data_IF_715415807008
#
_entry.id   IF_715415807008
#
_cell.length_a   1.000
_cell.length_b   1.000
_cell.length_c   1.000
_cell.angle_alpha   90.00
_cell.angle_beta   90.00
_cell.angle_gamma   90.00
#
_symmetry.space_group_name_H-M   'P 1'
#
loop_
_entity.id
_entity.type
_entity.pdbx_description
1 polymer ?
#
# COMPACT_ATOMS: atom_id res chain seq x y z
N UNK A 1 -7.55 -14.75 -19.54
CA UNK A 1 -6.86 -14.45 -20.72
C UNK A 1 -5.62 -15.79 -21.30
N UNK A 2 -6.09 -16.19 -22.35
CA UNK A 2 -5.43 -17.10 -22.68
C UNK A 2 -3.90 -16.25 -23.43
N UNK A 3 -2.19 -17.13 -22.72
CA UNK A 3 -1.63 -16.87 -23.28
C UNK A 3 -0.86 -17.57 -24.46
N UNK A 4 -1.06 -16.61 -25.45
CA UNK A 4 -0.46 -17.27 -26.91
C UNK A 4 1.11 -16.60 -27.09
N UNK A 5 1.83 -17.48 -28.54
CA UNK A 5 2.71 -17.28 -28.27
C UNK A 5 3.35 -15.77 -28.69
N UNK A 6 3.12 -15.17 -29.23
CA UNK A 6 2.83 -13.83 -29.89
C UNK A 6 2.39 -12.76 -28.86
N UNK A 7 1.24 -13.49 -27.73
CA UNK A 7 1.15 -12.21 -26.32
C UNK A 7 2.62 -12.33 -25.60
N UNK A 8 3.03 -13.50 -25.17
CA UNK A 8 4.06 -13.53 -24.47
C UNK A 8 5.69 -12.94 -25.17
N UNK A 9 5.29 -12.94 -26.32
CA UNK A 9 6.68 -12.17 -27.16
C UNK A 9 6.82 -10.56 -27.10
N UNK A 10 5.42 -10.69 -27.35
CA UNK A 10 5.25 -8.95 -27.90
C UNK A 10 6.31 -7.95 -26.25
N UNK A 11 6.86 -6.94 -26.87
CA UNK A 11 7.55 -6.06 -26.77
C UNK A 11 6.63 -5.74 -25.82
N UNK A 12 6.85 -5.03 -24.40
CA UNK A 12 6.51 -4.17 -23.66
C UNK A 12 6.60 -2.42 -24.02
N UNK A 13 5.73 -2.26 -23.49
CA UNK A 13 5.41 -0.35 -24.45
C UNK A 13 5.58 0.12 -22.89
N UNK A 14 6.36 0.84 -22.26
CA UNK A 14 6.25 1.14 -20.71
C UNK A 14 5.57 2.88 -21.18
N UNK A 15 4.62 3.40 -20.25
CA UNK A 15 3.65 4.22 -20.10
C UNK A 15 4.08 4.73 -18.22
N UNK A 16 3.67 4.11 -17.41
CA UNK A 16 3.75 4.67 -16.18
C UNK A 16 4.46 3.83 -15.45
N UNK A 17 5.66 4.67 -14.36
CA UNK A 17 6.21 4.18 -13.22
C UNK A 17 5.59 3.93 -12.11
N UNK A 18 4.87 3.18 -11.69
CA UNK A 18 4.61 3.66 -9.99
C UNK A 18 5.29 3.24 -8.83
N UNK A 19 6.72 2.36 -8.99
CA UNK A 19 7.47 2.83 -7.91
C UNK A 19 9.07 2.10 -8.36
N UNK A 20 10.14 2.87 -8.02
CA UNK A 20 10.83 2.87 -7.83
C UNK A 20 11.66 2.45 -6.65
N UNK A 21 12.66 0.87 -6.62
CA UNK A 21 13.18 0.73 -4.97
C UNK A 21 14.43 0.51 -5.48
N UNK A 22 15.78 -0.23 -4.49
CA UNK A 22 16.99 -0.68 -4.67
C UNK A 22 16.81 -1.98 -5.03
N UNK A 23 15.68 -2.68 -5.34
CA UNK A 23 15.51 -4.42 -5.62
C UNK A 23 14.54 -4.10 -7.20
N UNK A 24 13.53 -2.94 -7.15
CA UNK A 24 13.07 -3.17 -8.69
C UNK A 24 12.02 -2.13 -8.93
N UNK A 25 11.98 -1.92 -10.22
CA UNK A 25 10.97 -1.02 -10.37
C UNK A 25 9.76 -1.29 -11.23
N UNK A 26 8.77 -0.93 -10.74
CA UNK A 26 7.65 -1.24 -11.39
C UNK A 26 6.88 -0.08 -12.46
N UNK A 27 6.14 -0.58 -13.48
CA UNK A 27 5.91 0.12 -14.56
C UNK A 27 4.78 -0.45 -15.27
N UNK A 28 3.76 0.12 -15.61
CA UNK A 28 2.47 -0.22 -16.33
C UNK A 28 2.76 -0.08 -17.67
N UNK A 29 1.67 -0.36 -18.72
CA UNK A 29 1.58 0.00 -20.19
C UNK A 29 1.10 -1.36 -21.11
N UNK A 30 1.74 -1.01 -21.79
CA UNK A 30 0.74 -2.84 -23.06
C UNK A 30 1.55 -3.13 -23.97
N UNK A 31 1.45 -4.27 -24.49
CA UNK A 31 2.34 -4.68 -25.17
C UNK A 31 2.07 -4.22 -27.20
N UNK A 32 3.43 -4.32 -27.40
CA UNK A 32 3.42 -3.85 -28.88
C UNK A 32 2.23 -4.88 -30.07
N UNK A 33 1.30 -4.59 -30.64
CA UNK A 33 0.21 -5.09 -31.30
C UNK A 33 -0.90 -5.25 -30.33
N UNK A 34 -1.02 -5.31 -29.25
CA UNK A 34 -1.83 -5.50 -27.99
C UNK A 34 -2.02 -4.36 -27.11
N UNK A 35 -3.03 -3.18 -27.63
CA UNK A 35 -3.15 -2.21 -26.66
C UNK A 35 -3.98 -2.44 -25.92
N UNK A 36 -5.06 -2.95 -26.05
CA UNK A 36 -5.93 -3.47 -24.81
C UNK A 36 -5.82 -4.23 -23.93
N UNK A 37 -4.50 -5.21 -23.99
CA UNK A 37 -3.64 -6.06 -23.19
C UNK A 37 -2.55 -5.03 -21.73
N UNK A 38 -3.33 -4.67 -21.02
CA UNK A 38 -2.66 -4.03 -19.89
C UNK A 38 -1.93 -4.81 -18.99
N UNK A 39 -0.69 -3.97 -19.08
CA UNK A 39 0.47 -5.35 -18.02
C UNK A 39 1.33 -4.16 -16.72
N UNK A 40 1.66 -4.88 -16.14
CA UNK A 40 2.85 -4.40 -15.42
C UNK A 40 4.37 -5.21 -15.31
N UNK A 41 5.08 -4.64 -15.73
CA UNK A 41 6.62 -5.19 -15.33
C UNK A 41 7.42 -4.59 -14.36
N UNK A 42 7.31 -5.86 -13.23
CA UNK A 42 8.45 -5.68 -12.95
C UNK A 42 10.02 -6.02 -13.08
N UNK A 43 10.90 -4.71 -13.45
CA UNK A 43 11.83 -4.36 -13.59
C UNK A 43 13.11 -4.82 -13.27
N UNK A 44 14.17 -5.41 -13.17
CA UNK A 44 15.44 -5.87 -12.24
C UNK A 44 16.52 -6.06 -13.00
N UNK A 45 16.83 -5.72 -14.41
CA UNK A 45 17.94 -5.00 -14.92
C UNK A 45 19.12 -3.84 -14.81
N UNK A 46 17.87 -3.45 -13.83
CA UNK A 46 18.34 -1.62 -13.74
C UNK A 46 19.03 -1.74 -12.11
N UNK A 47 19.00 -2.59 -11.39
CA UNK A 47 19.14 -3.01 -10.16
C UNK A 47 20.93 -2.72 -10.06
N UNK A 48 21.02 -1.93 -8.17
CA UNK A 48 22.69 -2.19 -8.47
C UNK A 48 23.47 -3.65 -8.36
N UNK A 49 24.49 -3.69 -8.61
CA UNK A 49 25.16 -5.48 -9.19
C UNK A 49 25.12 -5.65 -7.36
N UNK A 50 25.04 -4.81 -6.16
CA UNK A 50 25.25 -6.10 -5.26
C UNK A 50 24.06 -6.28 -4.78
N UNK A 51 22.27 -6.04 -4.95
CA UNK A 51 21.46 -5.90 -4.67
C UNK A 51 20.57 -7.22 -6.06
N UNK A 52 21.32 -7.43 -6.93
CA UNK A 52 21.32 -8.37 -8.15
C UNK A 52 20.86 -10.06 -7.84
N UNK A 53 21.72 -10.31 -6.75
CA UNK A 53 21.22 -12.21 -6.42
C UNK A 53 20.09 -11.96 -6.05
N UNK A 54 19.72 -10.88 -4.44
CA UNK A 54 18.88 -11.08 -3.88
C UNK A 54 17.68 -10.78 -4.71
N UNK A 55 17.43 -9.58 -5.19
CA UNK A 55 16.83 -9.26 -6.39
C UNK A 55 15.95 -10.54 -7.11
N UNK A 56 16.88 -11.14 -8.26
CA UNK A 56 16.94 -12.29 -8.51
C UNK A 56 16.17 -13.76 -7.77
N UNK A 57 16.38 -13.35 -6.54
CA UNK A 57 16.13 -14.81 -5.88
C UNK A 57 14.38 -14.26 -5.36
N UNK A 58 14.08 -13.00 -5.08
CA UNK A 58 12.39 -12.76 -4.88
C UNK A 58 12.08 -12.59 -5.79
N UNK A 59 12.43 -12.34 -7.17
CA UNK A 59 11.37 -12.75 -8.05
C UNK A 59 11.62 -13.74 -8.63
N UNK A 60 12.19 -14.77 -8.62
CA UNK A 60 12.41 -16.34 -8.88
C UNK A 60 11.34 -17.18 -8.13
N UNK A 61 10.80 -16.59 -6.59
CA UNK A 61 9.88 -16.36 -6.03
C UNK A 61 8.99 -16.36 -5.98
N UNK A 62 8.65 -14.70 -6.58
CA UNK A 62 7.49 -14.10 -7.44
C UNK A 62 6.88 -15.15 -8.52
N UNK A 63 7.52 -15.55 -9.36
CA UNK A 63 7.39 -15.66 -10.70
C UNK A 63 7.15 -17.42 -10.27
N UNK A 64 7.22 -17.75 -9.30
CA UNK A 64 6.95 -19.69 -8.49
C UNK A 64 5.64 -19.40 -8.31
N UNK A 65 5.36 -18.61 -7.55
CA UNK A 65 3.59 -18.07 -6.82
C UNK A 65 2.92 -17.74 -7.92
N UNK A 66 3.60 -16.86 -8.86
CA UNK A 66 2.18 -16.30 -10.03
C UNK A 66 2.09 -17.32 -10.99
N UNK A 67 2.92 -18.40 -11.37
CA UNK A 67 2.77 -20.37 -12.09
C UNK A 67 1.77 -20.72 -11.36
N UNK A 68 1.89 -20.80 -10.07
CA UNK A 68 1.11 -21.68 -9.26
C UNK A 68 -0.44 -21.19 -9.18
N UNK A 69 -0.43 -20.10 -9.02
CA UNK A 69 -1.84 -19.23 -9.24
C UNK A 69 -2.68 -19.26 -10.48
N UNK A 70 -1.53 -19.45 -11.66
CA UNK A 70 -1.97 -19.05 -13.17
C UNK A 70 -3.52 -20.11 -13.50
N UNK A 71 -4.01 -18.95 -14.37
CA UNK A 71 -5.85 -19.56 -14.29
C UNK A 71 -6.86 -19.35 -13.34
N UNK A 72 -6.50 -18.83 -11.83
CA UNK A 72 -7.41 -18.41 -10.92
C UNK A 72 -7.62 -17.33 -11.69
N UNK A 73 -9.07 -17.14 -11.45
CA UNK A 73 -9.98 -15.75 -11.45
C UNK A 73 -9.69 -14.97 -10.56
N UNK A 74 -8.88 -13.60 -10.40
CA UNK A 74 -9.02 -12.23 -9.50
C UNK A 74 -7.06 -12.78 -9.01
N UNK A 75 -6.38 -13.56 -9.75
CA UNK A 75 -5.03 -13.67 -9.80
C UNK A 75 -4.45 -12.98 -10.82
N UNK A 76 -3.02 -12.13 -11.20
CA UNK A 76 -2.70 -11.85 -11.59
C UNK A 76 -1.86 -13.07 -12.81
N UNK A 77 -2.00 -12.39 -14.07
CA UNK A 77 -1.59 -14.20 -14.78
C UNK A 77 -0.10 -13.50 -14.84
N UNK A 78 0.87 -14.16 -15.18
CA UNK A 78 2.34 -14.20 -15.67
C UNK A 78 2.23 -14.39 -16.98
N UNK A 79 3.09 -13.51 -17.56
CA UNK A 79 2.85 -13.55 -19.47
C UNK A 79 4.31 -13.83 -19.28
N UNK A 80 5.32 -13.24 -18.73
CA UNK A 80 7.08 -13.63 -19.13
C UNK A 80 7.73 -13.39 -18.19
N UNK A 81 8.61 -14.22 -17.64
CA UNK A 81 9.80 -14.12 -16.62
C UNK A 81 11.29 -14.15 -17.19
N UNK A 82 12.11 -13.05 -17.36
CA UNK A 82 13.28 -13.06 -18.03
C UNK A 82 14.33 -12.18 -17.09
N UNK A 83 15.57 -11.78 -18.26
CA UNK A 83 16.51 -11.22 -17.46
C UNK A 83 16.30 -9.12 -17.55
N UNK A 84 15.56 -9.32 -18.11
CA UNK A 84 14.95 -7.81 -17.77
C UNK A 84 14.08 -7.79 -16.25
N UNK A 85 13.07 -8.82 -16.62
CA UNK A 85 12.22 -9.15 -15.29
C UNK A 85 10.95 -9.85 -15.21
N UNK A 86 10.15 -9.47 -14.47
CA UNK A 86 8.59 -10.32 -14.51
C UNK A 86 7.49 -9.35 -14.95
N UNK A 87 7.07 -9.91 -15.89
CA UNK A 87 5.98 -9.15 -16.73
C UNK A 87 4.13 -9.97 -16.55
N UNK A 88 3.61 -9.10 -16.22
CA UNK A 88 2.26 -9.83 -15.70
C UNK A 88 0.65 -8.98 -16.36
N UNK A 89 -0.17 -9.57 -16.45
CA UNK A 89 -1.39 -8.80 -16.17
C UNK A 89 -1.56 -7.67 -15.12
N UNK A 90 -2.36 -6.21 -16.18
CA UNK A 90 -2.61 -5.56 -14.88
C UNK A 90 -3.98 -5.98 -14.46
N UNK A 91 -4.65 -6.15 -13.19
CA UNK A 91 -5.61 -6.47 -12.71
C UNK A 91 -6.46 -5.13 -12.60
N UNK A 92 -7.28 -4.51 -13.36
CA UNK A 92 -8.63 -3.62 -12.90
C UNK A 92 -9.34 -3.46 -11.47
N UNK A 93 -9.44 -2.43 -10.59
CA UNK A 93 -10.13 -2.27 -9.44
C UNK A 93 -9.32 -1.28 -8.57
N UNK A 94 -10.87 -0.96 -7.93
CA UNK A 94 -10.20 -0.35 -6.64
C UNK A 94 -9.97 -0.90 -5.34
N UNK A 95 -8.69 -0.62 -4.79
CA UNK A 95 -8.69 -1.09 -3.41
C UNK A 95 -9.37 -1.16 -2.65
N UNK A 96 -8.71 -2.01 -1.75
CA UNK A 96 -10.34 -1.80 -0.39
C UNK A 96 -10.43 -1.13 0.44
N UNK A 97 -9.19 -0.14 0.63
CA UNK A 97 -9.29 0.77 1.32
C UNK A 97 -10.36 2.10 1.08
N UNK A 98 -10.11 2.00 0.05
CA UNK A 98 -11.10 2.68 -1.19
C UNK A 98 -12.87 2.31 -1.11
N UNK A 99 -12.50 0.86 -2.00
CA UNK A 99 -13.81 0.12 -2.36
C UNK A 99 -14.87 -0.06 -1.03
N UNK A 100 -14.54 -0.32 0.13
CA UNK A 100 -15.32 -0.47 1.10
C UNK A 100 -16.11 -1.67 1.39
N UNK A 101 -16.05 -2.39 0.74
CA UNK A 101 -17.34 -3.11 0.21
C UNK A 101 -18.12 -3.73 1.54
N UNK A 102 -19.42 -3.59 1.09
CA UNK A 102 -20.34 -4.16 2.22
C UNK A 102 -21.43 -5.33 2.02
N UNK A 103 -20.77 -6.20 0.50
CA UNK A 103 -21.73 -6.74 -0.69
C UNK A 103 -21.13 -8.29 0.22
N UNK A 104 -21.72 -9.31 0.45
CA UNK A 104 -21.77 -10.31 1.24
C UNK A 104 -20.45 -11.40 0.02
N UNK A 105 -20.95 -10.90 -1.39
CA UNK A 105 -20.62 -11.56 -2.58
C UNK A 105 -18.76 -11.68 -2.69
N UNK A 106 -18.79 -10.10 -2.42
CA UNK A 106 -17.23 -9.86 -2.24
C UNK A 106 -16.54 -10.88 -1.54
N UNK A 107 -16.89 -10.99 -0.39
CA UNK A 107 -16.39 -11.95 0.88
C UNK A 107 -16.40 -13.42 0.10
N UNK A 108 -17.23 -13.33 0.09
CA UNK A 108 -17.70 -14.95 -0.57
C UNK A 108 -16.57 -15.52 -1.96
N UNK A 109 -16.54 -14.60 -2.79
CA UNK A 109 -15.16 -14.40 -3.93
C UNK A 109 -13.86 -14.50 -3.26
N UNK A 110 -13.78 -13.31 -2.41
CA UNK A 110 -12.93 -13.26 -1.39
C UNK A 110 -12.17 -14.95 -1.14
N UNK A 111 -13.44 -14.98 -0.20
CA UNK A 111 -13.01 -16.89 0.33
C UNK A 111 -12.86 -17.75 -0.39
N UNK A 112 -13.07 -17.66 -1.97
CA UNK A 112 -13.11 -18.67 -3.21
C UNK A 112 -11.56 -18.20 -3.39
N UNK A 113 -11.07 -16.92 -3.81
CA UNK A 113 -9.59 -16.87 -4.18
C UNK A 113 -8.76 -17.68 -2.89
N UNK A 114 -9.30 -17.40 -1.57
CA UNK A 114 -8.21 -18.10 -0.86
C UNK A 114 -8.22 -19.58 -0.78
N UNK A 115 -9.34 -19.97 -1.05
CA UNK A 115 -9.47 -21.52 -1.07
C UNK A 115 -8.58 -22.45 -2.46
N UNK A 116 -8.76 -21.56 -3.36
CA UNK A 116 -7.98 -22.06 -5.08
C UNK A 116 -6.41 -21.73 -4.60
N UNK A 117 -5.92 -20.56 -4.23
CA UNK A 117 -4.98 -20.44 -4.02
C UNK A 117 -4.13 -21.72 -2.74
N UNK A 118 -5.20 -21.76 -2.06
CA UNK A 118 -4.55 -22.60 -0.90
C UNK A 118 -4.88 -24.28 -1.22
N UNK A 119 -5.43 -24.36 -2.63
CA UNK A 119 -5.71 -25.61 -3.18
C UNK A 119 -4.34 -25.83 -4.42
N UNK A 120 -3.78 -24.72 -5.35
CA UNK A 120 -2.66 -24.66 -5.49
C UNK A 120 -1.52 -24.81 -4.76
N UNK A 121 -1.30 -24.80 -3.37
CA UNK A 121 -0.12 -24.79 -2.28
C UNK A 121 0.32 -23.68 -2.02
N UNK A 122 -0.35 -22.44 -2.61
CA UNK A 122 0.10 -21.16 -2.31
C UNK A 122 -0.21 -20.27 -0.93
N UNK A 123 0.39 -19.69 -0.29
CA UNK A 123 -0.24 -18.75 0.68
C UNK A 123 0.94 -17.42 0.52
N UNK A 124 -0.32 -16.64 0.14
CA UNK A 124 0.17 -15.46 -0.12
C UNK A 124 0.58 -14.68 0.63
N UNK A 125 0.23 -14.59 2.28
CA UNK A 125 1.09 -14.01 3.18
C UNK A 125 1.34 -12.61 3.32
N UNK A 126 0.38 -11.54 2.55
CA UNK A 126 0.67 -10.24 2.46
C UNK A 126 -0.85 -9.64 2.58
N UNK A 127 -1.51 -10.49 2.61
CA UNK A 127 -3.36 -10.00 2.34
C UNK A 127 -3.29 -8.98 3.65
N UNK A 128 -3.00 -8.93 4.53
CA UNK A 128 -2.71 -8.20 5.83
C UNK A 128 -3.00 -6.90 5.17
N UNK A 129 -2.58 -6.23 3.87
CA UNK A 129 -2.48 -4.75 3.89
C UNK A 129 -3.91 -4.70 2.94
N UNK A 130 -4.74 -3.92 3.08
CA UNK A 130 -6.11 -3.56 2.52
C UNK A 130 -5.68 -3.40 0.56
N UNK A 131 -4.88 -2.39 0.56
CA UNK A 131 -3.88 -2.58 -0.96
C UNK A 131 -4.12 -3.79 -1.64
N UNK A 132 -3.66 -4.79 -1.35
CA UNK A 132 -3.78 -5.58 -1.73
C UNK A 132 -4.79 -6.63 -2.53
N UNK A 133 -6.01 -5.84 -1.93
CA UNK A 133 -6.92 -6.62 -2.53
C UNK A 133 -7.64 -5.45 -3.06
N UNK A 134 -8.19 -5.88 -4.44
CA UNK A 134 -9.07 -5.28 -5.29
C UNK A 134 -10.69 -5.55 -5.19
N UNK A 135 -11.31 -4.44 -5.42
CA UNK A 135 -12.72 -4.83 -5.88
C UNK A 135 -12.65 -4.43 -7.58
N UNK A 136 -13.14 -5.50 -8.33
CA UNK A 136 -13.31 -5.35 -9.59
C UNK A 136 -14.29 -4.30 -9.86
N UNK A 137 -14.50 -3.70 -11.34
CA UNK A 137 -15.20 -3.29 -11.77
C UNK A 137 -16.95 -4.00 -11.44
N UNK A 138 -16.95 -5.44 -11.86
CA UNK A 138 -18.17 -6.57 -11.64
C UNK A 138 -18.37 -6.84 -9.98
N UNK A 139 -17.76 -6.60 -9.12
CA UNK A 139 -18.09 -5.99 -7.83
C UNK A 139 -17.15 -7.69 -7.15
N UNK A 140 -16.48 -7.96 -7.76
CA UNK A 140 -15.87 -9.06 -7.30
C UNK A 140 -14.02 -8.91 -6.91
N UNK A 141 -13.52 -10.07 -6.47
CA UNK A 141 -12.53 -10.05 -5.80
C UNK A 141 -11.10 -10.07 -6.28
N UNK A 142 -10.33 -10.07 -6.42
CA UNK A 142 -8.73 -9.51 -7.11
C UNK A 142 -7.65 -9.63 -5.92
N UNK A 143 -6.78 -9.88 -6.14
CA UNK A 143 -5.59 -9.90 -5.30
C UNK A 143 -4.35 -9.29 -6.07
N UNK A 144 -3.46 -8.89 -5.73
CA UNK A 144 -1.96 -8.13 -6.75
C UNK A 144 -1.30 -8.70 -5.42
N UNK A 145 -0.08 -8.31 -5.84
CA UNK A 145 1.72 -8.40 -4.91
C UNK A 145 1.70 -9.87 -4.62
N UNK A 146 2.19 -10.43 -5.25
CA UNK A 146 2.56 -12.08 -4.96
C UNK A 146 4.00 -12.24 -4.96
N UNK A 147 4.83 -10.68 -3.81
CA UNK A 147 6.25 -10.94 -3.99
C UNK A 147 6.46 -12.02 -2.71
N UNK A 148 5.61 -11.55 -1.73
CA UNK A 148 5.92 -12.10 -0.56
C UNK A 148 5.33 -13.48 -0.43
N UNK A 149 4.56 -14.07 -1.31
CA UNK A 149 3.71 -15.35 -1.72
C UNK A 149 4.90 -16.65 -1.92
N UNK A 150 4.33 -17.68 -0.94
CA UNK A 150 5.05 -18.97 -0.68
C UNK A 150 4.30 -20.43 -1.25
N UNK A 151 5.25 -20.70 -2.24
CA UNK A 151 4.40 -22.13 -2.64
C UNK A 151 5.25 -23.47 -1.78
N UNK A 152 4.33 -24.07 -1.30
CA UNK A 152 4.48 -25.61 -0.79
C UNK A 152 4.10 -26.60 -1.34
N UNK A 153 5.05 -27.18 -1.37
CA UNK A 153 5.17 -28.82 -2.27
C UNK A 153 4.16 -29.89 -1.18
N UNK A 154 4.22 -29.61 0.23
CA UNK A 154 3.74 -30.57 1.30
C UNK A 154 2.52 -29.43 2.07
N UNK A 155 1.78 -29.81 2.28
CA UNK A 155 0.42 -28.85 3.11
C UNK A 155 0.78 -29.12 4.65
N UNK A 156 1.80 -29.22 4.95
CA UNK A 156 2.42 -29.59 6.57
C UNK A 156 1.73 -28.31 7.25
N UNK A 157 2.18 -28.48 8.22
CA UNK A 157 1.77 -27.91 9.81
C UNK A 157 2.07 -26.11 9.32
N UNK A 158 3.19 -25.85 9.07
CA UNK A 158 3.59 -24.22 8.71
C UNK A 158 2.48 -23.77 7.52
N UNK A 159 2.52 -24.64 6.67
CA UNK A 159 1.42 -23.95 5.20
C UNK A 159 -0.25 -23.99 5.64
N UNK A 160 -0.44 -25.06 6.75
CA UNK A 160 -1.77 -24.82 7.61
C UNK A 160 -2.30 -23.76 8.54
N UNK A 161 -0.86 -23.52 8.67
CA UNK A 161 -0.94 -21.94 9.83
C UNK A 161 -0.84 -20.95 8.64
N UNK A 162 0.08 -20.41 7.53
CA UNK A 162 0.06 -19.36 7.05
C UNK A 162 -1.05 -19.25 5.89
N UNK A 163 -1.63 -20.33 5.86
CA UNK A 163 -3.35 -20.27 5.12
C UNK A 163 -4.62 -20.16 6.55
N UNK A 164 -4.24 -20.23 7.17
CA UNK A 164 -4.74 -20.17 8.32
C UNK A 164 -5.03 -18.55 8.74
N UNK A 165 -3.69 -17.51 8.35
CA UNK A 165 -3.49 -16.23 8.61
C UNK A 165 -3.92 -15.59 7.89
N UNK A 166 -3.90 -16.20 6.37
CA UNK A 166 -4.26 -15.78 5.29
C UNK A 166 -6.10 -15.06 5.51
N UNK A 167 -6.55 -16.07 5.65
CA UNK A 167 -7.77 -16.31 5.89
C UNK A 167 -8.27 -15.68 6.89
N UNK A 168 -7.40 -15.09 8.42
CA UNK A 168 -7.86 -14.36 9.55
C UNK A 168 -7.82 -13.57 9.03
N UNK A 169 -6.65 -12.19 7.88
CA UNK A 169 -6.21 -11.76 7.67
C UNK A 169 -8.05 -10.87 6.80
N UNK A 170 -8.42 -11.70 6.03
CA UNK A 170 -9.82 -11.35 4.91
C UNK A 170 -10.34 -10.86 6.28
N UNK A 171 -10.62 -11.70 7.08
CA UNK A 171 -11.76 -11.38 8.43
C UNK A 171 -11.41 -9.97 8.82
N UNK A 172 -10.27 -9.92 9.25
CA UNK A 172 -10.22 -8.56 9.97
C UNK A 172 -10.72 -7.82 9.10
N UNK A 173 -10.16 -7.34 7.67
CA UNK A 173 -11.10 -6.85 6.55
C UNK A 173 -12.49 -6.79 6.40
N UNK A 174 -12.79 -8.36 6.79
CA UNK A 174 -14.78 -8.05 7.00
C UNK A 174 -15.01 -6.82 7.95
N UNK A 175 -14.43 -7.75 8.93
CA UNK A 175 -15.06 -6.50 10.56
C UNK A 175 -14.56 -4.97 10.13
N UNK A 176 -14.07 -5.03 9.52
CA UNK A 176 -13.60 -2.95 9.41
C UNK A 176 -15.00 -2.72 8.86
N UNK A 177 -15.04 -3.26 7.39
CA UNK A 177 -15.72 -2.98 6.42
C UNK A 177 -17.19 -3.08 6.39
N UNK A 178 -17.51 -4.24 6.80
CA UNK A 178 -18.54 -5.18 6.66
C UNK A 178 -18.74 -5.55 8.46
N UNK A 179 -18.82 -5.33 9.50
CA UNK A 179 -18.82 -6.00 10.82
C UNK A 179 -20.17 -6.73 10.68
N UNK A 180 -21.81 -6.31 10.33
CA UNK A 180 -22.50 -6.89 10.34
C UNK A 180 -23.01 -8.52 9.45
N UNK A 181 -21.66 -8.50 8.47
CA UNK A 181 -21.94 -9.87 7.50
C UNK A 181 -20.95 -11.05 8.19
N UNK A 182 -20.24 -10.44 9.58
CA UNK A 182 -19.64 -11.68 9.83
C UNK A 182 -20.34 -12.95 10.66
N UNK A 183 -19.97 -14.29 10.07
CA UNK A 183 -20.54 -15.57 10.54
C UNK A 183 -19.86 -15.52 12.56
N UNK A 184 -20.92 -16.31 13.71
CA UNK A 184 -20.34 -16.94 14.81
C UNK A 184 -19.26 -17.31 14.64
N UNK A 185 -18.88 -18.36 13.58
CA UNK A 185 -17.26 -19.47 13.33
C UNK A 185 -16.25 -18.23 13.35
N UNK A 186 -16.58 -17.18 12.18
CA UNK A 186 -15.17 -15.79 12.05
C UNK A 186 -15.41 -14.68 13.15
N UNK A 187 -16.23 -14.94 13.87
CA UNK A 187 -15.77 -14.22 15.27
C UNK A 187 -15.06 -14.87 16.40
N UNK A 188 -15.56 -16.28 16.22
CA UNK A 188 -14.58 -17.33 17.02
C UNK A 188 -12.76 -17.59 16.51
N UNK A 189 -12.93 -17.63 15.00
CA UNK A 189 -11.57 -17.57 14.54
C UNK A 189 -10.66 -16.13 14.74
N UNK A 190 -11.40 -14.89 14.50
CA UNK A 190 -10.72 -13.48 15.18
C UNK A 190 -10.24 -13.15 16.66
N UNK A 191 -11.54 -13.77 17.50
CA UNK A 191 -10.57 -13.76 18.84
C UNK A 191 -9.37 -15.04 19.55
N UNK A 192 -9.39 -16.04 18.26
CA UNK A 192 -8.19 -16.92 18.33
C UNK A 192 -7.56 -16.48 17.92
N UNK A 193 -6.19 -15.99 18.45
CA UNK A 193 -5.04 -15.63 18.08
C UNK A 193 -4.19 -16.50 17.90
N UNK A 194 -3.31 -16.45 16.60
CA UNK A 194 -2.48 -18.25 16.57
C UNK A 194 -1.21 -18.00 17.34
N UNK A 195 -0.78 -19.31 17.83
CA UNK A 195 -0.05 -19.74 18.78
C UNK A 195 1.27 -18.92 18.31
N UNK A 196 1.92 -19.09 17.32
CA UNK A 196 2.74 -18.50 16.74
C UNK A 196 2.89 -16.43 16.19
N UNK A 197 1.93 -16.20 16.94
CA UNK A 197 1.45 -14.68 16.59
C UNK A 197 1.86 -13.95 18.24
N UNK A 198 1.54 -15.55 19.25
CA UNK A 198 1.77 -15.37 20.54
C UNK A 198 3.19 -15.29 20.49
N UNK A 199 3.41 -16.37 20.58
CA UNK A 199 5.31 -16.81 20.96
C UNK A 199 5.85 -15.35 20.39
N UNK A 200 5.46 -15.05 19.03
CA UNK A 200 6.02 -13.97 18.36
C UNK A 200 6.18 -12.88 19.51
N UNK A 201 4.92 -12.65 19.68
CA UNK A 201 4.84 -11.38 20.58
C UNK A 201 5.26 -11.35 22.00
N UNK A 202 5.85 -12.96 22.45
CA UNK A 202 6.72 -13.07 24.08
C UNK A 202 7.71 -12.94 23.31
N UNK A 203 8.72 -13.59 22.42
CA UNK A 203 9.81 -13.87 22.32
C UNK A 203 10.66 -12.94 21.18
N UNK A 204 9.88 -12.93 20.11
CA UNK A 204 10.19 -12.51 18.48
C UNK A 204 10.18 -11.14 18.58
N UNK A 205 9.53 -10.55 19.23
CA UNK A 205 9.19 -8.67 19.63
C UNK A 205 10.33 -8.26 20.30
N UNK A 206 10.49 -8.61 21.17
CA UNK A 206 11.55 -8.16 22.16
C UNK A 206 13.13 -8.03 21.51
N UNK A 207 13.47 -9.39 20.41
CA UNK A 207 14.90 -9.49 20.00
C UNK A 207 14.72 -8.72 18.66
N UNK A 208 13.18 -8.74 18.14
CA UNK A 208 13.80 -7.54 16.81
C UNK A 208 13.72 -6.26 17.40
N UNK A 209 13.18 -5.95 18.21
CA UNK A 209 12.98 -4.28 19.26
C UNK A 209 14.60 -4.36 19.53
N UNK A 210 14.76 -5.08 20.18
CA UNK A 210 16.93 -5.24 20.42
C UNK A 210 17.61 -4.90 19.25
N UNK A 211 17.41 -5.56 18.08
CA UNK A 211 18.25 -5.28 16.94
C UNK A 211 17.61 -4.25 16.65
N UNK A 212 16.22 -3.94 16.20
CA UNK A 212 15.78 -2.33 15.17
C UNK A 212 16.24 -1.40 16.36
N UNK A 213 15.87 -1.32 17.52
CA UNK A 213 16.21 -0.24 18.62
C UNK A 213 17.74 0.02 18.74
N UNK A 214 18.52 -1.20 18.53
CA UNK A 214 20.43 -0.70 18.64
C UNK A 214 20.94 -1.12 17.49
N UNK A 215 20.52 -0.89 16.14
CA UNK A 215 21.51 -1.77 15.11
C UNK A 215 21.22 -0.99 14.05
N UNK A 216 19.55 -0.87 13.84
CA UNK A 216 19.05 -0.34 12.22
C UNK A 216 17.89 0.55 12.96
N UNK A 217 17.43 2.22 13.17
CA UNK A 217 16.60 2.76 13.14
C UNK A 217 15.14 2.65 12.22
N UNK A 218 14.75 1.17 12.55
CA UNK A 218 13.59 0.77 11.39
C UNK A 218 12.37 0.11 12.31
N UNK A 219 11.41 0.75 11.97
CA UNK A 219 10.25 0.76 12.48
C UNK A 219 8.89 0.09 11.41
N UNK A 220 8.20 -0.84 11.91
CA UNK A 220 7.19 -1.48 11.17
C UNK A 220 5.91 -0.77 11.16
N UNK A 221 5.21 -0.72 9.69
CA UNK A 221 4.13 0.55 9.73
C UNK A 221 3.03 -0.39 10.69
N UNK A 222 3.15 -1.11 11.36
CA UNK A 222 2.08 -0.23 13.12
C UNK A 222 2.35 0.93 13.85
N UNK A 223 3.50 1.41 13.28
CA UNK A 223 3.64 2.82 13.56
C UNK A 223 3.14 4.19 13.00
N UNK A 224 1.97 4.03 12.55
CA UNK A 224 1.39 4.67 11.74
C UNK A 224 0.60 5.83 12.67
N UNK A 225 -0.21 4.65 13.15
CA UNK A 225 -1.26 6.05 14.27
C UNK A 225 0.11 5.87 15.61
N UNK A 226 0.79 5.64 15.66
CA UNK A 226 1.77 5.80 17.51
C UNK A 226 2.60 6.88 16.86
N UNK A 227 2.85 7.33 15.34
CA UNK A 227 3.80 8.59 15.39
C UNK A 227 2.61 10.11 15.50
N UNK A 228 1.47 9.98 15.36
CA UNK A 228 0.12 10.93 15.16
C UNK A 228 -0.08 11.25 16.39
N UNK A 229 -0.01 10.30 17.27
CA UNK A 229 -0.62 10.23 18.57
C UNK A 229 -0.07 10.36 19.39
N UNK A 230 1.76 10.47 19.25
CA UNK A 230 2.67 10.89 20.42
C UNK A 230 2.85 12.06 20.08
N UNK A 231 3.32 12.57 18.44
CA UNK A 231 3.91 13.85 18.20
C UNK A 231 2.79 14.90 18.11
N UNK A 232 1.44 14.18 17.61
CA UNK A 232 0.65 15.50 16.93
C UNK A 232 0.31 16.12 18.49
N UNK A 233 -0.26 15.95 19.75
CA UNK A 233 -0.85 16.69 20.24
C UNK A 233 0.33 17.90 21.25
N UNK A 234 1.46 17.51 20.84
CA UNK A 234 2.40 18.37 21.38
C UNK A 234 2.87 19.47 20.12
N UNK A 235 3.01 19.23 18.78
CA UNK A 235 2.71 19.86 17.84
C UNK A 235 1.22 20.94 17.07
N UNK A 236 0.15 20.14 17.78
CA UNK A 236 -1.09 20.68 17.50
C UNK A 236 -1.21 22.22 18.73
N UNK A 237 -0.60 22.02 19.77
CA UNK A 237 -0.67 22.86 20.72
C UNK A 237 0.03 23.85 20.41
N UNK A 238 1.36 23.61 20.55
CA UNK A 238 2.40 24.53 19.71
C UNK A 238 2.59 25.32 18.13
N UNK A 239 1.65 25.27 18.00
CA UNK A 239 1.24 25.93 16.69
C UNK A 239 -0.23 26.37 16.38
N UNK A 240 -0.61 26.08 17.04
CA UNK A 240 -2.22 26.70 17.42
C UNK A 240 -2.14 27.46 18.78
N UNK A 241 -1.29 27.88 19.70
CA UNK A 241 -0.64 28.97 20.25
C UNK A 241 -0.69 29.88 19.64
N UNK A 242 -0.05 30.10 18.50
CA UNK A 242 0.28 31.36 17.62
C UNK A 242 -0.85 31.84 17.06
N UNK A 243 -1.23 33.22 17.13
CA UNK A 243 -2.73 34.02 16.70
C UNK A 243 -2.82 33.96 15.19
N UNK A 244 -1.48 33.42 14.69
CA UNK A 244 -1.92 33.90 13.02
C UNK A 244 -2.13 32.05 12.41
N UNK A 245 -2.04 31.29 13.24
CA UNK A 245 -2.23 29.88 12.78
C UNK A 245 -3.59 29.79 13.08
N UNK A 246 -4.84 29.26 12.51
CA UNK A 246 -6.33 29.03 12.43
C UNK A 246 -6.57 27.62 12.52
N UNK A 247 -5.60 26.79 12.13
CA UNK A 247 -6.23 25.10 12.05
C UNK A 247 -4.71 24.30 11.54
N UNK A 248 -4.77 23.20 11.77
CA UNK A 248 -3.53 21.97 11.37
C UNK A 248 -4.08 20.48 11.27
N UNK A 249 -3.98 20.44 9.73
CA UNK A 249 -4.30 18.99 9.55
C UNK A 249 -2.83 18.16 9.32
N UNK A 250 -2.76 16.90 10.20
CA UNK A 250 -1.79 15.91 10.34
C UNK A 250 -2.00 14.68 9.62
N UNK A 251 -1.00 14.05 8.79
CA UNK A 251 -1.16 12.96 7.89
C UNK A 251 -0.04 12.27 8.00
N UNK A 252 -0.03 10.97 8.10
CA UNK A 252 1.42 10.45 8.04
C UNK A 252 1.59 9.80 6.50
N UNK A 253 2.60 9.46 6.52
CA UNK A 253 3.26 8.81 5.00
C UNK A 253 4.48 8.00 5.61
N UNK A 254 4.57 7.39 4.08
CA UNK A 254 5.99 6.10 4.46
C UNK A 254 7.03 7.11 4.01
N UNK A 255 8.12 6.64 5.04
CA UNK A 255 9.59 7.29 4.17
C UNK A 255 9.90 6.15 4.50
N UNK A 256 11.39 6.16 2.97
CA UNK A 256 12.12 5.16 2.46
C UNK A 256 13.09 5.14 3.57
N UNK A 257 13.56 3.81 4.29
CA UNK A 257 14.28 3.32 5.35
C UNK A 257 13.94 3.43 6.65
N UNK A 258 13.29 4.86 7.25
CA UNK A 258 13.04 5.45 8.08
C UNK A 258 11.60 5.33 8.51
N UNK A 259 10.69 4.38 8.38
CA UNK A 259 9.25 4.40 9.52
C UNK A 259 8.05 5.10 8.67
N UNK A 260 7.52 5.84 9.41
CA UNK A 260 6.40 6.83 8.84
C UNK A 260 7.16 8.17 9.95
N UNK A 261 6.24 9.07 8.26
CA UNK A 261 6.86 10.35 8.43
C UNK A 261 5.51 11.39 8.56
N UNK A 262 5.59 12.85 9.05
CA UNK A 262 4.52 13.04 9.61
C UNK A 262 4.79 14.64 8.32
N UNK A 263 3.42 14.77 7.98
CA UNK A 263 3.10 16.32 6.89
C UNK A 263 2.40 16.81 7.58
N UNK A 264 2.38 18.29 7.98
CA UNK A 264 1.71 19.07 8.66
C UNK A 264 1.47 20.10 7.44
N UNK A 265 0.37 20.08 6.92
CA UNK A 265 -0.75 21.21 6.44
C UNK A 265 -1.18 22.42 7.53
N UNK A 266 -0.20 23.07 7.55
CA UNK A 266 -0.95 25.06 8.37
C UNK A 266 -1.91 25.75 8.02
N UNK A 267 -2.84 25.92 8.45
CA UNK A 267 -3.47 27.32 8.09
C UNK A 267 -3.07 28.43 8.47
N UNK A 268 -2.86 29.25 7.49
CA UNK A 268 -1.64 30.31 8.26
C UNK A 268 -1.37 31.24 6.73
N UNK A 269 -0.93 32.65 7.37
CA UNK A 269 -0.63 33.37 6.56
C UNK A 269 1.01 33.44 6.71
N UNK A 270 1.39 32.35 7.73
CA UNK A 270 3.07 32.37 7.70
C UNK A 270 3.65 31.80 6.89
N UNK A 271 4.64 32.02 7.02
CA UNK A 271 6.03 30.97 5.50
C UNK A 271 6.25 30.22 6.31
N UNK A 272 6.55 29.25 5.30
CA UNK A 272 7.21 27.57 6.13
C UNK A 272 8.49 27.80 6.90
N UNK A 273 9.26 28.47 6.68
CA UNK A 273 10.28 28.96 7.47
C UNK A 273 10.00 29.24 9.00
N UNK A 274 9.03 30.01 9.13
CA UNK A 274 8.42 30.96 10.44
C UNK A 274 7.85 29.50 10.98
N UNK A 275 6.84 28.35 10.27
CA UNK A 275 6.25 27.91 10.88
C UNK A 275 7.11 26.64 11.37
N UNK A 276 8.54 25.81 10.48
CA UNK A 276 9.30 25.39 11.13
C UNK A 276 9.98 25.58 12.68
N UNK A 277 10.13 26.92 12.79
CA UNK A 277 10.63 27.48 13.88
C UNK A 277 9.63 26.82 15.38
N UNK A 278 8.59 27.42 15.02
CA UNK A 278 7.52 27.24 16.06
C UNK A 278 7.35 25.44 16.79
N UNK A 279 7.45 24.85 15.41
CA UNK A 279 7.26 23.48 15.45
C UNK A 279 8.11 23.02 16.45
N UNK A 280 7.59 22.00 17.42
CA UNK A 280 8.34 21.02 18.49
C UNK A 280 9.53 20.06 17.87
N UNK A 281 10.52 19.52 18.66
CA UNK A 281 11.02 18.23 17.85
C UNK A 281 10.47 17.19 18.78
N UNK A 282 10.16 16.39 18.45
CA UNK A 282 10.65 15.96 16.67
C UNK A 282 9.33 16.55 15.73
N UNK A 283 10.32 17.29 14.98
CA UNK A 283 9.95 18.17 13.73
C UNK A 283 8.92 16.74 12.85
N UNK A 284 8.04 17.75 11.95
CA UNK A 284 7.56 16.99 11.15
C UNK A 284 8.58 17.10 9.68
N UNK A 285 8.76 15.96 8.72
CA UNK A 285 8.91 15.56 7.56
C UNK A 285 8.85 16.52 6.60
N UNK A 286 7.86 17.46 6.72
CA UNK A 286 7.12 18.50 6.01
C UNK A 286 6.04 19.22 6.58
N UNK A 287 6.60 20.08 6.32
CA UNK A 287 5.36 21.63 6.53
C UNK A 287 5.20 22.33 5.82
N UNK A 288 3.99 22.28 5.23
CA UNK A 288 3.68 23.17 4.17
C UNK A 288 2.32 23.93 4.99
N UNK A 289 2.28 25.38 4.85
CA UNK A 289 1.36 26.85 4.57
C UNK A 289 0.52 26.51 3.81
N UNK A 290 -0.94 26.65 4.01
CA UNK A 290 -1.81 27.15 3.49
C UNK A 290 -2.93 27.86 3.78
N UNK A 291 -3.37 28.57 2.71
CA UNK A 291 -4.34 30.26 2.92
C UNK A 291 -5.23 29.51 3.55
N UNK A 292 -6.14 28.31 3.37
CA UNK A 292 -6.81 27.53 3.52
C UNK A 292 -6.88 26.34 3.64
N UNK A 293 -7.40 25.17 4.56
CA UNK A 293 -7.43 23.78 4.42
C UNK A 293 -8.44 23.86 4.11
N UNK A 294 -8.58 22.43 2.78
CA UNK A 294 -9.87 22.15 2.37
C UNK A 294 -11.07 21.32 3.48
N UNK A 295 -12.46 21.58 2.97
CA UNK A 295 -12.83 20.69 4.32
C UNK A 295 -14.67 20.58 4.06
N UNK A 296 -14.61 19.50 4.43
CA UNK A 296 -16.18 19.05 4.24
C UNK A 296 -17.86 20.58 4.85
N UNK A 297 -18.98 19.46 3.79
CA UNK A 297 -19.92 20.82 4.18
C UNK A 297 -19.97 21.06 5.96
N UNK A 298 -19.18 20.24 6.89
CA UNK A 298 -19.81 20.08 8.05
C UNK A 298 -18.50 20.88 9.03
N UNK A 299 -17.50 21.40 7.96
CA UNK A 299 -16.55 21.83 8.45
C UNK A 299 -15.13 21.75 9.09
N UNK A 300 -15.28 20.56 9.11
CA UNK A 300 -14.42 19.29 9.72
C UNK A 300 -12.76 18.91 8.33
N UNK A 301 -11.71 19.12 8.56
CA UNK A 301 -10.90 19.10 6.95
C UNK A 301 -10.76 18.01 6.48
N UNK A 302 -10.35 17.97 5.46
CA UNK A 302 -10.64 16.68 4.17
C UNK A 302 -9.53 16.27 4.07
N UNK A 303 -8.93 15.47 5.52
CA UNK A 303 -8.15 13.98 5.91
C UNK A 303 -8.16 13.49 4.82
N UNK A 304 -9.34 12.95 4.18
CA UNK A 304 -9.19 12.19 2.81
C UNK A 304 -8.22 12.57 2.15
N UNK A 305 -8.20 13.55 1.27
CA UNK A 305 -7.93 14.23 0.00
C UNK A 305 -6.32 14.61 0.04
N UNK A 306 -5.98 15.50 2.06
CA UNK A 306 -4.55 15.60 2.34
C UNK A 306 -3.80 14.15 2.39
N UNK A 307 -4.08 13.66 2.46
CA UNK A 307 -3.55 12.30 2.76
C UNK A 307 -3.43 11.46 1.39
N UNK A 308 -3.70 11.85 0.63
CA UNK A 308 -3.96 11.11 -0.89
C UNK A 308 -2.64 12.04 -1.18
N UNK A 309 -2.46 13.55 -0.62
CA UNK A 309 -1.51 14.63 -1.13
C UNK A 309 0.05 14.21 -0.23
N UNK A 310 -0.05 13.82 0.80
CA UNK A 310 0.85 13.37 1.56
C UNK A 310 1.96 12.49 1.47
N UNK A 311 0.68 11.10 0.69
CA UNK A 311 1.32 10.05 -0.15
C UNK A 311 1.44 10.15 -1.35
N UNK A 312 1.42 11.16 -2.02
CA UNK A 312 1.62 11.45 -3.26
C UNK A 312 1.34 10.48 -4.39
N UNK A 313 -0.30 10.85 -3.85
CA UNK A 313 -1.65 9.38 -4.65
C UNK A 313 -2.53 10.82 -5.60
N UNK A 314 -1.45 11.15 -6.72
CA UNK A 314 -2.59 12.28 -7.80
C UNK A 314 -3.33 11.65 -8.11
N UNK A 315 -3.15 10.09 -9.10
CA UNK A 315 -4.41 10.21 -9.62
C UNK A 315 -6.06 9.48 -8.98
N UNK A 316 -5.57 9.20 -7.61
CA UNK A 316 -6.37 8.64 -6.55
C UNK A 316 -7.06 10.41 -6.40
N UNK A 317 -6.48 11.20 -5.90
CA UNK A 317 -6.80 12.56 -5.89
C UNK A 317 -7.45 13.53 -7.28
N UNK A 318 -7.24 12.84 -8.30
CA UNK A 318 -7.93 13.50 -9.64
C UNK A 318 -9.17 12.85 -9.86
N UNK A 319 -9.67 11.66 -9.44
CA UNK A 319 -10.62 10.74 -8.98
C UNK A 319 -11.75 11.58 -7.95
N UNK A 320 -10.65 11.80 -6.95
CA UNK A 320 -11.70 12.78 -6.12
C UNK A 320 -12.43 13.78 -6.21
N UNK A 321 -11.58 14.90 -7.12
CA UNK A 321 -11.74 15.74 -7.56
C UNK A 321 -13.45 15.85 -9.04
N UNK A 322 -12.73 14.74 -9.38
CA UNK A 322 -14.15 14.47 -10.61
C UNK A 322 -15.36 15.22 -10.53
N UNK A 323 -16.05 14.75 -9.49
CA UNK A 323 -17.08 15.16 -8.89
C UNK A 323 -17.68 16.93 -7.92
N UNK A 324 -16.28 17.38 -7.62
CA UNK A 324 -16.33 18.51 -7.13
C UNK A 324 -15.20 19.93 -7.21
N UNK A 325 -15.96 20.20 -8.13
CA UNK A 325 -15.17 21.44 -8.79
C UNK A 325 -14.42 22.27 -7.67
N UNK A 326 -15.21 22.72 -6.68
CA UNK A 326 -14.94 23.59 -5.64
C UNK A 326 -13.79 23.22 -4.68
N UNK A 327 -13.68 22.05 -4.04
CA UNK A 327 -12.22 21.00 -3.59
C UNK A 327 -11.27 21.02 -4.71
N UNK A 328 -11.55 21.17 -5.91
CA UNK A 328 -10.46 20.80 -6.56
C UNK A 328 -9.70 22.23 -7.51
N UNK A 329 -10.61 23.54 -6.69
CA UNK A 329 -10.30 24.91 -6.72
C UNK A 329 -9.49 24.72 -5.08
N UNK A 330 -9.79 24.73 -4.48
CA UNK A 330 -8.93 24.50 -3.33
C UNK A 330 -7.95 23.64 -2.93
N UNK A 331 -7.70 22.68 -3.72
CA UNK A 331 -6.73 21.70 -3.52
C UNK A 331 -5.59 22.17 -4.57
N UNK A 332 -5.73 22.59 -5.80
CA UNK A 332 -5.05 22.79 -6.43
C UNK A 332 -3.07 23.82 -6.43
N UNK A 333 -3.78 24.95 -5.31
CA UNK A 333 -2.41 25.73 -4.67
C UNK A 333 -1.96 24.39 -3.85
N UNK A 334 -2.39 23.65 -2.95
CA UNK A 334 -1.72 22.50 -2.08
C UNK A 334 -1.35 21.06 -2.88
N UNK A 335 -1.21 21.40 -3.91
CA UNK A 335 -1.02 20.16 -4.96
C UNK A 335 0.33 20.51 -5.90
N UNK A 336 0.36 21.86 -6.15
CA UNK A 336 1.18 22.95 -6.95
C UNK A 336 2.59 23.50 -5.91
N UNK A 337 2.53 23.19 -4.99
CA UNK A 337 3.16 23.68 -3.81
C UNK A 337 3.77 22.40 -2.58
N UNK A 338 3.24 20.93 -2.88
CA UNK A 338 3.33 19.83 -1.94
C UNK A 338 4.76 19.61 -1.84
N UNK A 339 5.25 19.02 -0.72
CA UNK A 339 6.77 19.40 -0.58
C UNK A 339 7.22 17.60 -0.48
N UNK A 340 6.65 16.72 -0.95
CA UNK A 340 6.68 15.58 -1.23
C UNK A 340 7.55 14.95 -2.80
N UNK A 341 7.31 16.51 -3.61
CA UNK A 341 7.89 16.34 -5.42
C UNK A 341 9.09 15.39 -4.75
N UNK A 342 9.17 14.37 -5.46
CA UNK A 342 10.33 13.38 -5.42
C UNK A 342 10.90 13.26 -6.71
N UNK A 343 11.15 14.87 -7.28
CA UNK A 343 11.99 15.08 -8.11
C UNK A 343 13.06 14.73 -7.84
N UNK A 344 14.40 13.57 -8.21
CA UNK A 344 15.48 13.37 -8.40
C UNK A 344 16.81 14.12 -7.90
N UNK A 345 16.86 13.92 -6.63
CA UNK A 345 18.62 14.36 -6.20
C UNK A 345 18.90 13.18 -6.87
N UNK A 346 19.38 13.03 -8.11
CA UNK A 346 20.51 12.45 -8.63
C UNK A 346 21.55 13.13 -7.97
N UNK A 347 22.31 12.68 -6.83
CA UNK A 347 23.58 13.62 -6.34
C UNK A 347 24.78 12.97 -7.59
N UNK A 348 25.10 14.04 -7.92
CA UNK A 348 26.60 13.76 -9.63
C UNK A 348 27.32 12.97 -8.48
#
# INVERSE_FOLDING_TARGET
MEITPDIAQAAFVPETVHKRDIFSETISGHLKGHPDIAVVLRKLDTVPLYARPLSRWLAARETRGLRAVQGIEGCPTLLRADHVGLLRSWTQGTPLQLAKPSDPDWYRDAKRLLREMRRAGVTHNDIAKPQNWLMTPEGRAAVIDFQLASVHPRRGKLFRLKAREDLRHLLKQKRAYAPGLLTPSEHKMLAQKSLPSRLWMATGKRLYNFITRRLMNWSDGEGTEDRLERDGPALRKALLDHPQITDIALCTFALPAKGVGLYAFVETSLSNAEVTKLAPTPKPEHIQTVAALPRHPDGTPRLDALTLIATNRLDELEQLKADDSDLAATLKPIITQRLNLTDRVLRA
#
